data_IF_446434486426
#
_entry.id   IF_446434486426
#
_cell.length_a   1.000
_cell.length_b   1.000
_cell.length_c   1.000
_cell.angle_alpha   90.00
_cell.angle_beta   90.00
_cell.angle_gamma   90.00
#
_symmetry.space_group_name_H-M   'P 1'
#
loop_
_entity.id
_entity.type
_entity.pdbx_description
1 polymer ?
#
# COMPACT_ATOMS: atom_id res chain seq x y z
N UNK A 1 12.98 -3.84 -7.62
CA UNK A 1 13.57 -2.72 -6.90
C UNK A 1 13.04 -2.41 -5.64
N UNK A 2 13.49 -1.61 -4.58
CA UNK A 2 12.30 -0.59 -3.36
C UNK A 2 12.56 0.55 -4.33
N UNK A 3 11.19 1.16 -3.58
CA UNK A 3 10.71 2.59 -4.09
C UNK A 3 10.46 2.82 -5.37
N UNK A 4 9.81 1.84 -6.43
CA UNK A 4 9.14 1.95 -7.49
C UNK A 4 8.88 3.14 -8.31
N UNK A 5 8.53 4.29 -7.29
CA UNK A 5 7.49 5.34 -8.08
C UNK A 5 8.72 6.14 -7.56
N UNK A 6 10.18 6.55 -6.93
CA UNK A 6 10.90 7.13 -7.41
C UNK A 6 12.20 6.70 -9.00
N UNK A 7 11.27 5.83 -9.30
CA UNK A 7 12.11 5.90 -10.73
C UNK A 7 11.97 6.94 -11.78
N UNK A 8 13.46 7.27 -12.29
CA UNK A 8 13.81 7.93 -12.89
C UNK A 8 14.66 8.09 -13.92
N UNK A 9 14.76 8.30 -15.21
CA UNK A 9 16.03 8.03 -16.35
C UNK A 9 15.92 8.91 -16.99
N UNK A 10 17.19 9.79 -17.08
CA UNK A 10 17.29 11.22 -17.79
C UNK A 10 18.10 10.62 -18.74
N UNK A 11 17.85 11.16 -19.92
CA UNK A 11 18.85 11.05 -21.40
C UNK A 11 19.34 12.79 -21.73
N UNK A 12 19.70 13.15 -22.82
CA UNK A 12 20.09 14.35 -22.81
C UNK A 12 19.17 15.59 -23.12
N UNK A 13 17.86 14.76 -23.31
CA UNK A 13 16.92 15.99 -23.50
C UNK A 13 15.54 15.66 -22.90
N UNK A 14 15.37 14.91 -21.85
CA UNK A 14 14.25 15.06 -20.42
C UNK A 14 14.64 13.83 -20.01
N UNK A 15 14.10 13.92 -18.33
CA UNK A 15 14.17 13.30 -17.42
C UNK A 15 12.74 11.96 -17.71
N UNK A 16 12.67 11.38 -17.48
CA UNK A 16 11.38 10.27 -17.38
C UNK A 16 11.36 10.09 -16.43
N UNK A 17 10.10 9.56 -15.98
CA UNK A 17 9.32 9.24 -14.49
C UNK A 17 8.21 8.10 -14.81
N UNK A 18 8.19 7.14 -14.17
CA UNK A 18 7.49 6.14 -13.65
C UNK A 18 5.80 7.00 -14.54
N UNK A 19 5.23 7.47 -14.23
CA UNK A 19 4.08 8.59 -14.98
C UNK A 19 4.40 8.18 -16.62
N UNK A 20 5.60 8.59 -17.04
CA UNK A 20 6.27 8.01 -18.26
C UNK A 20 5.68 6.63 -18.93
N UNK A 21 6.52 6.06 -18.14
CA UNK A 21 6.64 4.62 -18.68
C UNK A 21 5.35 3.76 -18.52
N UNK A 22 4.46 4.32 -17.40
CA UNK A 22 2.91 4.37 -17.58
C UNK A 22 2.38 4.20 -18.61
N UNK A 23 2.34 5.94 -18.60
CA UNK A 23 1.84 6.14 -20.27
C UNK A 23 2.49 5.63 -21.59
N UNK A 24 3.48 5.10 -21.82
CA UNK A 24 4.25 4.67 -22.72
C UNK A 24 3.33 2.95 -22.73
N UNK A 25 3.64 2.39 -21.66
CA UNK A 25 2.43 1.05 -21.31
C UNK A 25 1.44 1.07 -21.79
N UNK A 26 0.64 1.98 -21.82
CA UNK A 26 -0.61 2.21 -21.90
C UNK A 26 -1.26 1.94 -23.69
N UNK A 27 0.06 2.28 -24.80
CA UNK A 27 -0.27 2.34 -25.78
C UNK A 27 -0.12 0.89 -26.43
N UNK A 28 0.71 -0.28 -25.38
CA UNK A 28 0.85 -1.44 -25.92
C UNK A 28 -0.75 -2.52 -25.53
N UNK A 29 -1.14 -2.94 -26.55
CA UNK A 29 -2.94 -3.24 -26.73
C UNK A 29 -2.73 -4.85 -25.78
N UNK A 30 -1.93 -5.88 -26.70
CA UNK A 30 -1.35 -7.19 -25.20
C UNK A 30 -1.44 -6.56 -23.78
N UNK A 31 -0.94 -5.68 -23.51
CA UNK A 31 -1.09 -5.35 -21.91
C UNK A 31 -2.44 -5.02 -21.33
N UNK A 32 -2.87 -5.96 -20.55
CA UNK A 32 -4.43 -6.14 -19.63
C UNK A 32 -3.82 -5.07 -18.41
N UNK A 33 -3.25 -4.93 -17.99
CA UNK A 33 -2.91 -4.45 -16.58
C UNK A 33 -1.67 -4.20 -16.18
N UNK A 34 -1.53 -2.81 -15.70
CA UNK A 34 -0.40 -2.29 -14.91
C UNK A 34 -0.56 -2.26 -13.46
N UNK A 35 0.33 -2.39 -12.90
CA UNK A 35 0.83 -2.80 -11.75
C UNK A 35 2.05 -2.13 -11.10
N UNK A 36 2.22 -1.89 -9.75
CA UNK A 36 3.32 -0.95 -9.40
C UNK A 36 3.44 -1.29 -7.69
N UNK A 37 4.48 -2.15 -7.03
CA UNK A 37 4.43 -1.97 -5.44
C UNK A 37 5.81 -1.01 -5.14
N UNK A 38 5.79 -1.72 -3.75
CA UNK A 38 6.82 -1.30 -3.02
C UNK A 38 7.31 0.62 -3.08
N UNK A 39 5.97 1.25 -3.37
CA UNK A 39 6.47 2.83 -3.37
C UNK A 39 6.50 3.39 -1.83
N UNK A 40 6.55 4.27 -2.19
CA UNK A 40 7.15 5.56 -1.12
C UNK A 40 6.13 6.70 -1.44
N UNK A 41 5.45 7.32 -0.09
CA UNK A 41 5.00 8.75 -0.06
C UNK A 41 5.78 9.49 -0.72
N UNK A 42 6.77 9.65 -0.27
CA UNK A 42 7.68 10.99 -0.47
C UNK A 42 7.48 11.10 -1.90
N UNK A 43 7.69 9.86 -2.92
CA UNK A 43 8.03 10.07 -4.02
C UNK A 43 6.36 9.84 -5.22
N UNK A 44 5.05 9.91 -4.58
CA UNK A 44 3.91 9.99 -4.94
C UNK A 44 4.11 11.38 -5.65
N UNK A 45 4.48 12.01 -7.11
CA UNK A 45 3.99 12.83 -7.50
C UNK A 45 2.94 13.36 -8.03
N UNK A 46 2.45 14.49 -8.31
CA UNK A 46 1.34 14.77 -9.20
C UNK A 46 0.71 14.03 -10.86
N UNK A 47 1.86 14.41 -11.30
CA UNK A 47 1.90 13.37 -12.53
C UNK A 47 1.48 12.04 -12.36
N UNK A 48 2.21 11.11 -11.07
CA UNK A 48 2.01 9.38 -10.93
C UNK A 48 0.98 9.49 -10.72
N UNK A 49 -0.21 10.65 -9.68
CA UNK A 49 -1.44 10.65 -9.01
C UNK A 49 -2.44 10.82 -10.39
N UNK A 50 -2.10 11.75 -11.24
CA UNK A 50 -2.73 11.43 -13.19
C UNK A 50 -3.18 10.75 -13.26
N UNK A 51 -1.69 9.46 -13.43
CA UNK A 51 -1.92 8.63 -14.41
C UNK A 51 -3.07 7.49 -14.02
N UNK A 52 -3.79 7.76 -12.52
CA UNK A 52 -5.04 7.05 -12.02
C UNK A 52 -6.66 7.30 -12.71
N UNK A 53 -6.37 8.51 -13.09
CA UNK A 53 -7.26 9.17 -13.92
C UNK A 53 -7.57 8.83 -15.54
N UNK A 54 -6.09 9.15 -15.59
CA UNK A 54 -6.11 8.74 -17.98
C UNK A 54 -5.36 7.32 -18.18
N UNK A 55 -5.39 6.39 -17.02
CA UNK A 55 -5.06 5.02 -17.58
C UNK A 55 -5.85 4.39 -17.41
N UNK A 56 -6.20 3.72 -18.54
CA UNK A 56 -7.28 2.46 -18.43
C UNK A 56 -6.63 1.49 -17.51
N UNK A 57 -5.79 0.93 -18.08
CA UNK A 57 -4.70 -0.17 -17.18
C UNK A 57 -4.11 -0.38 -16.12
N UNK A 58 -3.59 1.10 -15.78
CA UNK A 58 -3.44 0.81 -14.38
C UNK A 58 -4.33 1.07 -13.20
N UNK A 59 -4.04 0.04 -12.33
CA UNK A 59 -5.26 -0.98 -11.66
C UNK A 59 -5.70 0.05 -10.64
N UNK A 60 -6.81 0.38 -9.99
CA UNK A 60 -7.24 1.12 -8.91
C UNK A 60 -6.72 0.35 -7.66
N UNK A 61 -6.00 -0.06 -7.39
CA UNK A 61 -5.08 -0.53 -6.23
C UNK A 61 -3.73 -0.02 -6.08
N UNK A 62 -3.72 0.98 -5.10
CA UNK A 62 -2.10 1.73 -4.30
C UNK A 62 -1.93 0.79 -3.16
N UNK A 63 -0.94 0.45 -3.69
CA UNK A 63 0.03 -0.24 -2.35
C UNK A 63 1.20 1.28 -1.56
N UNK A 64 0.90 1.27 -0.69
CA UNK A 64 1.81 3.00 -0.24
C UNK A 64 1.90 2.54 1.66
N UNK A 65 3.17 2.10 1.53
CA UNK A 65 3.51 1.43 3.10
C UNK A 65 3.61 2.82 3.86
N UNK A 66 3.03 3.24 4.47
CA UNK A 66 2.58 4.58 5.65
C UNK A 66 3.97 3.93 6.82
N UNK A 67 3.49 2.57 7.48
CA UNK A 67 4.56 2.58 8.43
C UNK A 67 3.96 2.58 9.53
N UNK A 68 3.46 3.98 10.35
CA UNK A 68 3.12 4.21 11.53
C UNK A 68 1.88 5.10 11.01
N UNK A 69 0.98 5.66 11.72
CA UNK A 69 0.08 7.03 11.81
C UNK A 69 0.71 7.69 12.92
N UNK A 70 1.51 7.92 13.21
CA UNK A 70 2.43 8.84 14.18
C UNK A 70 3.83 9.57 13.80
N UNK A 71 3.56 10.97 13.48
CA UNK A 71 4.65 11.46 12.95
C UNK A 71 5.47 11.01 13.97
N UNK A 72 5.69 11.16 15.22
CA UNK A 72 6.77 10.82 16.07
C UNK A 72 7.19 9.66 15.79
N UNK A 73 6.99 8.67 15.61
CA UNK A 73 6.85 7.19 14.69
C UNK A 73 7.83 7.28 13.65
N UNK A 74 7.18 7.95 12.80
CA UNK A 74 7.73 8.05 11.05
C UNK A 74 9.28 8.80 11.28
N UNK A 75 8.90 9.71 12.31
CA UNK A 75 10.76 10.52 12.51
C UNK A 75 11.90 9.62 12.89
N UNK A 76 11.41 8.71 14.01
CA UNK A 76 12.35 7.79 14.53
C UNK A 76 12.52 6.77 13.54
N UNK A 77 11.41 6.23 12.59
CA UNK A 77 11.91 5.59 11.44
C UNK A 77 13.07 6.03 10.37
N UNK A 78 12.86 7.48 10.75
CA UNK A 78 13.56 8.24 9.61
C UNK A 78 13.21 8.28 8.18
N UNK A 79 11.26 7.90 7.90
CA UNK A 79 10.61 8.15 7.65
C UNK A 79 10.72 9.80 6.95
N UNK A 80 10.85 10.05 5.56
CA UNK A 80 10.93 11.27 5.01
C UNK A 80 9.17 11.69 4.01
N UNK A 81 8.58 11.35 4.92
CA UNK A 81 6.90 11.91 5.04
C UNK A 81 6.53 12.08 5.97
N UNK A 82 5.10 12.58 6.32
CA UNK A 82 4.01 13.12 7.32
C UNK A 82 2.76 12.42 7.06
N UNK A 83 1.92 11.89 8.36
CA UNK A 83 0.59 11.49 8.46
C UNK A 83 -0.18 12.68 7.28
N UNK A 84 -0.18 13.91 7.33
CA UNK A 84 -1.09 14.92 6.64
C UNK A 84 -0.30 14.57 5.14
N UNK A 85 1.03 14.77 4.82
CA UNK A 85 1.12 14.47 3.37
C UNK A 85 0.51 13.16 3.12
N UNK A 86 0.50 12.07 3.93
CA UNK A 86 0.18 10.94 3.31
C UNK A 86 -1.76 11.12 3.38
N UNK A 87 -2.42 11.99 4.17
CA UNK A 87 -3.74 12.06 4.14
C UNK A 87 -3.71 12.57 2.23
N UNK A 88 -3.05 13.82 2.49
CA UNK A 88 -3.19 14.66 1.21
C UNK A 88 -2.96 13.70 -0.16
N UNK A 89 -2.18 12.64 -0.62
CA UNK A 89 -2.07 12.00 -1.32
C UNK A 89 -3.20 11.30 -1.89
N UNK A 90 -3.72 10.43 -0.31
CA UNK A 90 -5.29 10.05 -0.54
C UNK A 90 -6.31 10.70 -0.78
N UNK A 91 -6.41 11.82 -0.60
CA UNK A 91 -7.52 12.49 -0.80
C UNK A 91 -7.81 13.01 -2.28
N UNK A 92 -6.43 13.32 -2.91
CA UNK A 92 -6.01 13.49 -4.32
C UNK A 92 -6.73 12.28 -5.03
N UNK A 93 -6.15 11.01 -4.36
CA UNK A 93 -6.27 9.67 -5.34
C UNK A 93 -7.72 9.51 -5.32
N UNK A 94 -8.47 9.84 -4.25
CA UNK A 94 -9.86 9.21 -4.30
C UNK A 94 -10.69 10.33 -4.95
N UNK A 95 -10.37 11.67 -4.56
CA UNK A 95 -11.06 12.58 -5.54
C UNK A 95 -11.06 12.06 -7.58
N UNK A 96 -9.80 11.92 -7.85
CA UNK A 96 -9.92 11.59 -9.00
C UNK A 96 -10.13 10.37 -9.69
N UNK A 97 -10.62 9.22 -8.55
CA UNK A 97 -10.96 8.12 -8.82
C UNK A 97 -11.31 7.07 -7.75
N UNK A 98 -12.85 7.51 -7.42
CA UNK A 98 -13.22 6.97 -5.79
C UNK A 98 -13.07 5.23 -5.97
N UNK A 99 -12.87 4.78 -7.05
CA UNK A 99 -12.65 3.37 -7.15
C UNK A 99 -11.16 2.79 -6.39
N UNK A 100 -10.51 3.79 -5.88
CA UNK A 100 -9.14 3.23 -5.90
C UNK A 100 -9.08 2.87 -4.21
N UNK A 101 -8.52 1.42 -4.29
CA UNK A 101 -8.44 1.06 -2.52
C UNK A 101 -6.99 0.90 -2.29
N UNK A 102 -6.87 1.25 -1.64
CA UNK A 102 -5.05 1.49 -0.56
C UNK A 102 -4.43 0.56 -0.18
N UNK A 103 -3.68 -0.45 -0.03
CA UNK A 103 -2.68 -0.85 0.92
C UNK A 103 -1.24 -0.58 1.84
N UNK A 104 -1.17 -1.36 2.77
CA UNK A 104 -0.27 -0.02 3.38
C UNK A 104 0.51 -1.44 4.11
N UNK A 105 1.70 -1.51 4.46
CA UNK A 105 2.52 -2.09 5.70
C UNK A 105 2.65 -1.34 6.58
N UNK A 106 2.10 -1.44 8.21
CA UNK A 106 2.40 -1.46 9.63
C UNK A 106 3.67 -1.79 10.23
N UNK A 107 4.15 -1.26 11.13
CA UNK A 107 5.31 -1.52 11.32
C UNK A 107 4.54 -1.38 13.09
N UNK A 108 4.64 -2.56 14.41
CA UNK A 108 4.07 -2.10 15.46
C UNK A 108 4.97 -2.62 16.70
N UNK A 109 4.55 -1.58 17.39
CA UNK A 109 5.88 -1.67 18.91
C UNK A 109 7.28 -1.17 18.60
N UNK A 110 7.20 -0.27 17.25
CA UNK A 110 8.64 0.25 17.46
C UNK A 110 9.40 0.94 18.58
N UNK A 111 10.57 0.64 19.05
CA UNK A 111 10.99 1.35 20.47
C UNK A 111 10.71 3.21 20.74
N UNK A 112 10.00 3.56 21.60
CA UNK A 112 9.50 4.23 21.84
C UNK A 112 8.15 4.85 21.42
N UNK A 113 7.43 3.97 20.57
CA UNK A 113 5.54 4.02 20.23
C UNK A 113 5.10 4.01 21.24
N UNK A 114 4.23 5.01 22.28
CA UNK A 114 3.20 5.03 22.97
C UNK A 114 1.69 4.32 22.91
N UNK A 115 1.04 4.09 23.84
CA UNK A 115 -0.48 4.79 23.27
C UNK A 115 -0.75 5.29 22.43
N UNK A 116 -0.23 6.23 22.64
CA UNK A 116 -1.25 7.28 21.82
C UNK A 116 -0.60 7.06 20.27
N UNK A 117 0.55 7.34 20.35
CA UNK A 117 1.30 6.90 18.89
C UNK A 117 0.36 5.12 18.12
N UNK A 118 0.23 4.49 19.02
CA UNK A 118 -0.35 3.33 18.54
C UNK A 118 -2.01 3.62 18.02
N UNK A 119 -2.60 4.54 18.82
CA UNK A 119 -4.43 4.77 18.74
C UNK A 119 -4.25 5.76 17.48
N UNK A 120 -3.04 7.02 17.16
CA UNK A 120 -3.29 7.44 15.79
C UNK A 120 -2.89 6.45 14.53
N UNK A 121 -2.04 5.29 15.00
CA UNK A 121 -2.03 4.33 13.79
C UNK A 121 -3.57 3.67 13.22
N UNK A 122 -4.31 3.49 14.55
CA UNK A 122 -5.54 2.98 14.23
C UNK A 122 -6.23 4.24 13.88
N UNK A 123 -6.57 5.38 14.16
CA UNK A 123 -7.48 6.15 13.79
C UNK A 123 -7.23 6.10 12.42
N UNK A 124 -5.75 6.22 11.40
CA UNK A 124 -5.43 6.09 10.26
C UNK A 124 -6.19 4.93 9.49
N UNK A 125 -5.83 3.98 10.12
CA UNK A 125 -6.41 2.41 9.76
C UNK A 125 -8.06 2.74 8.95
N UNK A 126 -8.53 3.38 9.89
CA UNK A 126 -10.08 3.26 10.32
C UNK A 126 -10.66 4.70 9.77
N UNK A 127 -9.85 5.90 9.04
CA UNK A 127 -10.16 6.80 8.49
C UNK A 127 -10.33 5.57 6.64
N UNK A 128 -8.74 5.18 6.28
CA UNK A 128 -8.48 5.03 4.77
C UNK A 128 -9.43 3.67 4.56
N UNK A 129 -9.07 2.54 5.45
CA UNK A 129 -9.93 1.40 5.07
C UNK A 129 -9.25 0.38 4.51
N UNK A 130 -7.66 0.54 5.05
CA UNK A 130 -6.63 -0.62 3.86
C UNK A 130 -7.32 -2.04 3.70
N UNK A 131 -6.90 -2.12 2.72
CA UNK A 131 -7.44 -3.74 2.59
C UNK A 131 -6.31 -4.78 1.63
N UNK A 132 -5.88 -5.66 1.53
CA UNK A 132 -4.33 -6.61 1.63
C UNK A 132 -3.23 -6.32 1.91
N UNK A 133 -3.22 -5.28 3.30
CA UNK A 133 -2.21 -4.82 4.30
C UNK A 133 -1.58 -5.94 5.00
N UNK A 134 -0.25 -5.99 5.13
CA UNK A 134 0.23 -6.19 6.03
C UNK A 134 0.86 -5.38 7.31
N UNK A 135 1.15 -6.29 8.78
CA UNK A 135 1.42 -5.57 9.84
C UNK A 135 2.26 -6.51 11.01
N UNK A 136 3.16 -6.00 10.90
CA UNK A 136 4.61 -6.64 11.81
C UNK A 136 4.73 -5.72 13.30
N UNK A 137 5.22 -6.85 14.09
CA UNK A 137 5.61 -6.41 15.43
C UNK A 137 7.36 -6.28 14.62
N UNK A 138 7.60 -4.91 15.32
CA UNK A 138 9.37 -4.12 15.17
C UNK A 138 10.14 -5.31 15.17
N UNK A 139 11.01 -5.60 14.29
CA UNK A 139 12.05 -6.47 14.59
C UNK A 139 13.74 -5.58 14.30
N UNK A 140 14.47 -5.66 15.67
CA UNK A 140 15.44 -5.38 15.03
C UNK A 140 16.78 -5.59 14.38
N UNK A 141 17.20 -4.97 13.55
CA UNK A 141 18.20 -5.13 12.19
C UNK A 141 19.85 -4.26 12.64
N UNK A 142 20.35 -5.57 12.96
CA UNK A 142 21.79 -5.27 13.20
C UNK A 142 22.31 -4.10 12.29
N UNK A 143 23.25 -3.09 13.01
CA UNK A 143 23.47 -1.90 12.02
C UNK A 143 23.20 -0.66 12.20
N UNK A 144 21.81 -0.80 12.65
CA UNK A 144 20.01 0.61 12.28
C UNK A 144 20.20 1.13 13.57
N UNK A 145 20.34 2.43 14.06
CA UNK A 145 20.08 2.71 15.20
C UNK A 145 19.06 2.21 16.08
N UNK A 146 17.95 1.85 15.39
CA UNK A 146 16.95 1.02 16.04
C UNK A 146 17.30 -0.34 17.26
N UNK A 147 18.35 -0.85 16.25
CA UNK A 147 18.93 -2.32 17.04
C UNK A 147 19.16 -1.79 18.40
N UNK A 148 19.51 -0.51 18.91
CA UNK A 148 20.43 -0.39 20.27
C UNK A 148 19.63 0.12 21.22
N UNK A 149 17.88 0.47 20.93
CA UNK A 149 16.94 1.10 21.63
C UNK A 149 15.86 -0.51 22.54
N UNK A 150 15.45 -0.09 23.49
CA UNK A 150 14.54 -0.92 24.22
C UNK A 150 13.34 -1.49 23.58
N UNK A 151 13.06 -2.24 23.26
CA UNK A 151 11.92 -2.92 22.94
C UNK A 151 10.76 -2.80 23.61
N UNK A 152 9.34 -2.32 23.00
CA UNK A 152 8.69 -2.33 23.73
C UNK A 152 7.98 -4.10 24.12
N UNK A 153 7.90 -4.14 25.33
CA UNK A 153 6.98 -5.27 26.10
C UNK A 153 6.27 -6.18 25.49
N UNK A 154 6.50 -7.34 25.17
CA UNK A 154 6.14 -8.74 24.02
C UNK A 154 4.87 -8.85 24.35
N UNK A 155 4.13 -8.82 25.12
CA UNK A 155 2.66 -8.96 25.46
C UNK A 155 1.87 -8.01 25.20
N UNK A 156 2.51 -6.48 25.29
CA UNK A 156 1.75 -5.18 24.77
C UNK A 156 1.89 -5.26 23.17
N UNK A 157 3.07 -5.42 22.26
CA UNK A 157 3.33 -5.41 20.93
C UNK A 157 2.51 -6.61 20.21
N UNK A 158 1.90 -7.76 20.91
CA UNK A 158 1.44 -8.90 20.50
C UNK A 158 0.06 -7.87 20.58
N UNK A 159 -0.69 -7.90 21.62
CA UNK A 159 -1.60 -6.75 21.65
C UNK A 159 -1.97 -5.82 20.81
N UNK A 160 -1.21 -5.24 20.66
CA UNK A 160 -1.31 -4.28 19.81
C UNK A 160 -1.28 -4.71 17.85
N UNK A 161 -0.92 -5.52 17.82
CA UNK A 161 -0.42 -6.49 16.36
C UNK A 161 -2.16 -6.81 16.24
N UNK A 162 -2.37 -7.97 17.34
CA UNK A 162 -3.53 -8.36 17.19
C UNK A 162 -4.99 -7.43 17.13
N UNK A 163 -5.02 -6.53 17.72
CA UNK A 163 -5.72 -5.16 17.62
C UNK A 163 -5.64 -4.52 16.05
N UNK A 164 -4.68 -4.15 15.38
CA UNK A 164 -5.18 -3.68 14.25
C UNK A 164 -5.28 -4.66 13.20
N UNK A 165 -4.12 -5.92 13.13
CA UNK A 165 -4.92 -7.07 11.99
C UNK A 165 -6.52 -6.85 12.27
N UNK A 166 -7.12 -7.30 13.49
CA UNK A 166 -8.97 -7.07 13.58
C UNK A 166 -9.00 -5.84 12.46
N UNK A 167 -8.81 -5.31 12.56
CA UNK A 167 -9.11 -3.71 11.66
C UNK A 167 -9.38 -3.97 10.39
N UNK A 168 -8.09 -4.59 10.05
CA UNK A 168 -7.16 -4.85 8.43
C UNK A 168 -8.01 -5.73 8.30
N UNK A 169 -7.99 -6.88 8.36
CA UNK A 169 -9.26 -8.02 8.66
C UNK A 169 -10.92 -7.78 8.12
N UNK A 170 -11.13 -6.90 8.62
CA UNK A 170 -12.69 -6.63 8.99
C UNK A 170 -13.13 -5.58 7.90
N UNK A 171 -11.89 -5.08 6.84
CA UNK A 171 -11.88 -3.77 5.99
C UNK A 171 -12.20 -4.64 4.84
N UNK A 172 -10.94 -5.51 4.79
CA UNK A 172 -10.82 -6.85 3.70
C UNK A 172 -11.89 -7.55 3.79
N UNK A 173 -12.88 -8.50 4.43
CA UNK A 173 -14.05 -8.97 4.61
C UNK A 173 -15.12 -7.71 4.04
N UNK A 174 -15.50 -6.57 4.39
CA UNK A 174 -16.20 -5.32 3.90
C UNK A 174 -15.97 -5.29 2.61
N UNK A 175 -14.51 -5.26 2.15
CA UNK A 175 -14.69 -5.29 0.40
C UNK A 175 -15.01 -6.64 -0.13
N UNK A 176 -13.98 -7.63 0.31
CA UNK A 176 -14.80 -8.85 -0.39
C UNK A 176 -16.50 -8.96 -0.33
N UNK A 177 -17.35 -8.93 0.75
CA UNK A 177 -18.62 -8.80 0.33
C UNK A 177 -19.13 -8.06 -0.58
N UNK A 178 -18.37 -6.64 -0.74
CA UNK A 178 -19.32 -5.67 -1.70
C UNK A 178 -19.27 -6.23 -3.23
N UNK A 179 -18.55 -7.03 -3.40
CA UNK A 179 -18.50 -8.56 -4.54
C UNK A 179 -19.55 -9.00 -4.56
N UNK A 180 -20.27 -9.21 -3.48
CA UNK A 180 -21.55 -10.31 -3.83
C UNK A 180 -22.46 -9.82 -4.66
N UNK A 181 -23.08 -10.72 -5.67
CA UNK A 181 -23.95 -10.57 -6.77
C UNK A 181 -23.29 -9.42 -7.51
N UNK A 182 -21.84 -9.00 -7.81
CA UNK A 182 -21.54 -7.80 -8.67
C UNK A 182 -20.54 -9.06 -9.48
N UNK A 183 -20.68 -8.73 -11.26
CA UNK A 183 -20.13 -9.22 -11.93
C UNK A 183 -18.89 -8.47 -11.80
N UNK A 184 -17.31 -9.08 -12.28
CA UNK A 184 -16.13 -8.30 -11.64
C UNK A 184 -15.10 -9.28 -12.43
N UNK A 185 -14.34 -8.49 -13.21
CA UNK A 185 -12.82 -8.89 -14.07
C UNK A 185 -12.12 -9.67 -13.43
N UNK A 186 -11.75 -10.51 -13.88
CA UNK A 186 -10.64 -11.67 -13.29
C UNK A 186 -9.38 -11.97 -14.25
N UNK A 187 -8.74 -10.91 -14.24
CA UNK A 187 -7.02 -11.89 -15.65
C UNK A 187 -6.62 -13.16 -14.31
N UNK A 188 -7.06 -14.22 -15.37
CA UNK A 188 -6.42 -15.68 -15.18
C UNK A 188 -4.93 -15.92 -15.63
N UNK A 189 -4.60 -16.32 -14.51
CA UNK A 189 -2.96 -16.20 -14.26
C UNK A 189 -2.40 -17.64 -14.70
N UNK A 190 -3.29 -18.53 -13.99
CA UNK A 190 -2.64 -19.87 -14.13
C UNK A 190 -3.89 -20.90 -14.11
N UNK A 191 -3.69 -22.27 -14.35
CA UNK A 191 -4.18 -23.36 -14.01
C UNK A 191 -3.52 -23.87 -12.70
N UNK A 192 -4.66 -24.22 -11.31
CA UNK A 192 -4.24 -24.98 -10.63
C UNK A 192 -4.02 -26.24 -10.80
N UNK A 193 -2.53 -27.13 -10.05
CA UNK A 193 -2.31 -28.40 -10.48
C UNK A 193 -3.34 -29.31 -9.86
N UNK A 194 -3.33 -30.64 -10.62
CA UNK A 194 -4.08 -31.41 -10.18
C UNK A 194 -5.89 -31.33 -10.14
N UNK A 195 -6.76 -29.77 -10.41
CA UNK A 195 -7.71 -29.23 -10.58
C UNK A 195 -8.26 -29.33 -12.24
N UNK A 196 -9.46 -29.15 -12.25
CA UNK A 196 -9.56 -28.23 -13.33
C UNK A 196 -9.84 -26.90 -13.29
N UNK A 197 -9.31 -26.35 -12.12
CA UNK A 197 -9.70 -24.99 -11.42
C UNK A 197 -8.97 -23.75 -12.56
N UNK A 198 -8.90 -22.65 -12.41
CA UNK A 198 -8.19 -21.89 -12.48
C UNK A 198 -8.49 -20.76 -11.69
N UNK A 199 -6.80 -20.27 -11.56
CA UNK A 199 -6.72 -19.57 -10.35
C UNK A 199 -6.28 -17.70 -11.02
N UNK A 200 -7.25 -16.80 -10.23
CA UNK A 200 -6.51 -15.17 -10.84
C UNK A 200 -7.17 -14.39 -10.15
N UNK A 201 -6.49 -12.97 -10.64
CA UNK A 201 -6.94 -12.33 -9.67
C UNK A 201 -7.78 -10.73 -9.84
N UNK A 202 -8.80 -10.54 -9.43
CA UNK A 202 -9.42 -9.02 -9.76
C UNK A 202 -8.54 -7.88 -9.90
N UNK A 203 -8.94 -7.11 -10.30
CA UNK A 203 -8.16 -5.46 -9.84
C UNK A 203 -7.52 -4.87 -8.46
N UNK A 204 -8.32 -5.47 -7.85
CA UNK A 204 -8.03 -5.36 -6.39
C UNK A 204 -6.83 -6.43 -5.45
N UNK A 205 -6.18 -6.99 -6.46
CA UNK A 205 -5.61 -8.39 -6.13
C UNK A 205 -5.95 -9.26 -5.21
N UNK A 206 -7.33 -9.76 -5.33
CA UNK A 206 -8.31 -10.56 -4.81
C UNK A 206 -8.14 -11.83 -5.62
N UNK A 207 -7.75 -13.20 -4.77
CA UNK A 207 -7.69 -14.66 -5.29
C UNK A 207 -8.92 -14.77 -5.68
N UNK A 208 -9.31 -15.64 -6.53
CA UNK A 208 -10.80 -16.00 -7.40
C UNK A 208 -10.17 -16.81 -8.14
N UNK A 209 -10.97 -18.25 -7.92
CA UNK A 209 -10.79 -19.58 -8.13
C UNK A 209 -12.58 -20.18 -8.96
#
# INVERSE_FOLDING_TARGET
GQNVNAYSYKNKIKEYRISDLINKLESYEELQRIRYTTSHPRDMTDELIECYSTSKKLMPFVHLPIQSGSNKILKLMNRKHTVEKYLEIYEKLIKINPMIEFSSDFIIAYPGETENDFNETLKLVKKIKFINSFSFIFSPRPGTKASNLDEIDKEIAKERLLKIQEYLFKFQLNKNKSFINKSIDVLVENKLDGQKKLFGRNQYMNSVI
#
